data_IF_803428554368
#
_entry.id   IF_803428554368
#
_cell.length_a   1.000
_cell.length_b   1.000
_cell.length_c   1.000
_cell.angle_alpha   90.00
_cell.angle_beta   90.00
_cell.angle_gamma   90.00
#
_symmetry.space_group_name_H-M   'P 1'
#
loop_
_entity.id
_entity.type
_entity.pdbx_description
1 polymer ?
#
# COMPACT_ATOMS: atom_id res chain seq x y z
N UNK A 1 -13.28 -8.99 -0.63
CA UNK A 1 -12.28 -9.20 -0.29
C UNK A 1 -11.99 -9.66 0.77
N UNK A 2 -10.98 -11.22 0.01
CA UNK A 2 -10.85 -11.97 0.63
C UNK A 2 -10.40 -11.68 2.57
N UNK A 3 -10.78 -12.48 3.24
CA UNK A 3 -10.66 -11.95 4.83
C UNK A 3 -8.92 -12.33 4.76
N UNK A 4 -8.36 -10.80 4.96
CA UNK A 4 -6.97 -11.18 5.62
C UNK A 4 -6.26 -9.77 5.16
N UNK A 5 -6.68 -9.42 4.17
CA UNK A 5 -5.59 -8.08 3.61
C UNK A 5 -6.61 -6.77 4.02
N UNK A 6 -5.54 -6.16 4.47
CA UNK A 6 -5.86 -4.40 4.69
C UNK A 6 -5.27 -3.23 4.30
N UNK A 7 -5.93 -2.24 4.20
CA UNK A 7 -5.13 -1.02 3.45
C UNK A 7 -4.61 -0.09 4.42
N UNK A 8 -3.28 -0.06 3.80
CA UNK A 8 -1.98 0.93 5.07
C UNK A 8 -1.58 1.89 3.96
N UNK A 9 -1.68 2.06 2.64
CA UNK A 9 -1.34 3.32 2.42
C UNK A 9 -2.25 3.68 1.22
N UNK A 10 -2.50 4.53 0.45
CA UNK A 10 -2.86 5.12 -0.81
C UNK A 10 -2.49 6.60 -1.38
N UNK A 11 -2.16 6.50 -2.99
CA UNK A 11 -1.53 7.60 -3.08
C UNK A 11 -2.18 7.39 -4.96
N UNK A 12 -2.00 8.59 -5.62
CA UNK A 12 -2.24 8.91 -6.80
C UNK A 12 -0.61 8.47 -7.69
N UNK A 13 0.21 9.17 -7.05
CA UNK A 13 1.81 8.55 -7.52
C UNK A 13 1.83 7.19 -7.43
N UNK A 14 2.24 6.80 -8.93
CA UNK A 14 2.69 5.19 -8.97
C UNK A 14 4.32 5.45 -8.18
N UNK A 15 5.12 6.25 -8.40
CA UNK A 15 5.91 5.91 -7.37
C UNK A 15 6.14 5.69 -6.68
N UNK A 16 5.58 6.65 -5.73
CA UNK A 16 5.16 6.51 -4.38
C UNK A 16 4.43 5.19 -3.75
N UNK A 17 3.62 4.48 -4.40
CA UNK A 17 3.48 3.19 -4.52
C UNK A 17 4.24 2.19 -4.37
N UNK A 18 5.23 2.45 -5.49
CA UNK A 18 6.31 1.06 -5.79
C UNK A 18 7.47 1.87 -4.59
N UNK A 19 7.72 2.35 -4.14
CA UNK A 19 8.78 2.93 -3.21
C UNK A 19 8.16 2.17 -1.65
N UNK A 20 6.74 2.48 -1.47
CA UNK A 20 6.04 2.01 0.21
C UNK A 20 6.34 0.17 -0.50
N UNK A 21 5.74 -0.13 -1.44
CA UNK A 21 5.82 -1.72 -1.93
C UNK A 21 7.42 -2.22 -1.53
N UNK A 22 8.40 -1.82 -2.26
CA UNK A 22 9.59 -1.75 -1.80
C UNK A 22 10.58 -2.08 -0.58
N UNK A 23 9.86 -1.02 -0.05
CA UNK A 23 10.09 -0.64 1.95
C UNK A 23 9.85 -1.97 2.62
N UNK A 24 8.49 -2.54 1.97
CA UNK A 24 8.03 -3.38 3.13
C UNK A 24 8.41 -4.71 2.48
N UNK A 25 8.78 -4.81 0.98
CA UNK A 25 9.14 -6.23 0.43
C UNK A 25 10.14 -6.02 1.15
N UNK A 26 11.33 -5.09 1.14
CA UNK A 26 12.60 -5.31 2.26
C UNK A 26 12.81 -6.06 3.39
N UNK A 27 11.68 -5.92 4.06
CA UNK A 27 11.08 -6.27 5.77
C UNK A 27 10.76 -7.61 5.79
N UNK A 28 10.90 -8.28 4.60
CA UNK A 28 10.05 -9.38 4.33
C UNK A 28 8.19 -9.59 4.08
N UNK A 29 7.79 -8.28 4.21
CA UNK A 29 6.06 -8.20 4.06
C UNK A 29 5.72 -8.68 2.71
N UNK A 30 4.71 -9.38 2.45
CA UNK A 30 3.85 -9.16 1.23
C UNK A 30 2.95 -8.52 1.17
N UNK A 31 3.42 -7.38 0.15
CA UNK A 31 2.77 -6.23 -0.86
C UNK A 31 1.94 -6.58 -1.80
N UNK A 32 0.28 -6.55 -1.81
CA UNK A 32 -0.43 -6.13 -3.30
C UNK A 32 -0.47 -4.88 -3.25
N UNK A 33 -0.23 -4.34 -4.44
CA UNK A 33 -0.65 -2.81 -5.14
C UNK A 33 -1.98 -3.38 -5.97
N UNK A 34 -3.23 -2.70 -5.61
CA UNK A 34 -4.26 -2.82 -5.77
C UNK A 34 -4.15 -0.84 -7.14
N UNK A 35 -3.92 -1.17 -8.60
CA UNK A 35 -3.96 0.03 -9.66
C UNK A 35 -5.38 0.14 -9.80
N UNK A 36 -5.80 1.76 -9.69
CA UNK A 36 -7.11 1.54 -10.29
C UNK A 36 -7.59 2.82 -11.35
N UNK A 37 -6.64 2.84 -11.83
CA UNK A 37 -6.61 4.00 -13.21
C UNK A 37 -7.98 3.80 -14.39
N UNK A 38 -7.59 2.48 -14.45
CA UNK A 38 -9.22 1.88 -15.53
C UNK A 38 -10.68 2.31 -14.54
N UNK A 39 -10.62 2.94 -13.40
CA UNK A 39 -12.37 2.89 -12.62
C UNK A 39 -12.60 4.02 -13.17
N UNK A 40 -13.73 3.95 -14.09
CA UNK A 40 -15.15 5.08 -14.55
C UNK A 40 -14.73 6.11 -13.13
N UNK A 41 -14.56 5.82 -12.16
CA UNK A 41 -14.97 6.75 -10.79
C UNK A 41 -13.35 7.70 -11.03
N UNK A 42 -13.24 9.01 -10.84
CA UNK A 42 -12.64 9.66 -10.92
C UNK A 42 -12.22 9.78 -9.34
N UNK A 43 -11.67 8.62 -8.73
CA UNK A 43 -11.25 8.70 -7.30
C UNK A 43 -9.76 9.24 -7.09
N UNK A 44 -9.93 10.22 -5.55
CA UNK A 44 -8.14 10.34 -5.28
C UNK A 44 -7.82 9.37 -4.79
N UNK A 45 -6.36 9.07 -5.34
CA UNK A 45 -5.51 7.31 -4.33
C UNK A 45 -5.90 6.44 -5.80
N UNK A 46 -4.99 6.57 -6.96
CA UNK A 46 -5.41 5.58 -7.84
C UNK A 46 -4.56 3.97 -8.15
N UNK A 47 -3.65 4.45 -6.31
CA UNK A 47 -2.91 3.23 -6.07
C UNK A 47 -2.94 3.09 -4.56
N UNK A 48 -3.50 1.85 -4.27
CA UNK A 48 -3.63 1.46 -2.98
C UNK A 48 -2.78 0.27 -2.47
N UNK A 49 -2.28 0.26 -1.46
CA UNK A 49 -1.51 -0.98 -0.85
C UNK A 49 -1.94 -1.76 0.10
N UNK A 50 -2.06 -2.64 0.09
CA UNK A 50 -2.89 -3.99 0.66
C UNK A 50 -1.38 -4.93 1.49
N UNK A 51 -1.46 -5.09 2.73
CA UNK A 51 -0.97 -6.35 3.52
C UNK A 51 -1.70 -7.22 4.19
N UNK A 52 -1.39 -8.36 4.60
CA UNK A 52 -1.73 -9.10 5.46
C UNK A 52 -2.52 -8.33 6.98
N UNK A 53 -3.27 -8.94 7.33
CA UNK A 53 -3.43 -7.90 8.79
C UNK A 53 -3.06 -7.72 9.49
N UNK A 54 -2.14 -9.44 9.80
CA UNK A 54 -1.20 -9.53 11.15
C UNK A 54 0.02 -8.65 11.04
N UNK A 55 0.68 -8.20 9.52
CA UNK A 55 1.85 -7.02 9.16
C UNK A 55 1.31 -5.63 9.12
N UNK A 56 0.13 -5.30 9.63
CA UNK A 56 -0.79 -3.49 9.56
C UNK A 56 0.28 -3.13 10.59
N UNK A 57 0.47 -2.88 11.42
CA UNK A 57 0.94 -2.11 12.55
C UNK A 57 2.69 -2.01 12.37
N UNK A 58 3.69 -3.34 11.95
CA UNK A 58 4.20 -3.29 11.01
C UNK A 58 4.88 -2.37 10.36
N UNK A 59 3.75 -2.15 9.39
CA UNK A 59 4.22 -1.76 7.92
C UNK A 59 3.54 -0.24 8.29
N UNK A 60 2.75 0.09 8.99
CA UNK A 60 2.23 1.35 9.10
C UNK A 60 3.36 2.24 9.97
N UNK A 61 4.33 1.42 10.84
CA UNK A 61 5.63 1.98 11.59
C UNK A 61 6.36 2.32 10.41
N UNK A 62 6.52 1.00 9.44
CA UNK A 62 7.82 1.48 8.44
C UNK A 62 7.53 2.83 7.56
N UNK A 63 6.05 2.42 7.39
CA UNK A 63 5.56 3.84 6.27
C UNK A 63 5.90 5.20 6.96
N UNK A 64 5.80 5.22 8.53
CA UNK A 64 6.30 6.44 8.98
C UNK A 64 7.22 7.26 8.56
N UNK A 65 8.39 6.40 8.54
CA UNK A 65 9.89 6.93 7.84
C UNK A 65 10.30 7.32 6.46
N UNK A 66 8.83 7.59 5.49
CA UNK A 66 8.81 7.93 4.51
C UNK A 66 7.80 9.29 4.54
N UNK A 67 7.55 9.35 5.69
CA UNK A 67 6.77 10.84 5.94
C UNK A 67 7.18 11.84 6.75
N UNK A 68 8.59 11.85 6.65
CA UNK A 68 9.71 12.75 7.72
C UNK A 68 10.68 13.09 6.57
#
# INVERSE_FOLDING_TARGET
MEKGWIEIFMTSHEYKAEIARELLENEGIKVVVLNQHDSAYQTFGEFIIYVAQENKTRSIELLKELKN
#
